data_IF_463949220290
#
_entry.id   IF_463949220290
#
_cell.length_a   1.000
_cell.length_b   1.000
_cell.length_c   1.000
_cell.angle_alpha   90.00
_cell.angle_beta   90.00
_cell.angle_gamma   90.00
#
_symmetry.space_group_name_H-M   'P 1'
#
loop_
_entity.id
_entity.type
_entity.pdbx_description
1 polymer ?
#
# COMPACT_ATOMS: atom_id res chain seq x y z
N UNK A 1 -7.68 19.16 1.52
CA UNK A 1 -7.89 18.35 0.92
C UNK A 1 -9.25 17.51 0.98
N UNK A 2 -9.86 17.34 1.92
CA UNK A 2 -11.36 16.71 1.59
C UNK A 2 -11.92 17.05 0.59
N UNK A 3 -12.19 18.43 0.41
CA UNK A 3 -12.82 18.98 -0.67
C UNK A 3 -12.58 19.05 -1.72
N UNK A 4 -10.72 19.25 -2.38
CA UNK A 4 -10.80 18.24 -3.59
C UNK A 4 -10.68 16.84 -4.33
N UNK A 5 -11.13 16.18 -2.97
CA UNK A 5 -11.44 14.68 -3.45
C UNK A 5 -12.86 14.60 -3.11
N UNK A 6 -13.69 15.52 -2.58
CA UNK A 6 -15.27 15.85 -2.85
C UNK A 6 -15.60 15.83 -3.88
N UNK A 7 -14.78 16.92 -4.64
CA UNK A 7 -14.70 17.25 -6.37
C UNK A 7 -14.84 16.18 -7.36
N UNK A 8 -13.40 16.19 -6.61
CA UNK A 8 -12.93 14.53 -7.89
C UNK A 8 -13.97 13.49 -8.25
N UNK A 9 -14.50 13.01 -6.86
CA UNK A 9 -15.50 12.27 -6.96
C UNK A 9 -16.45 12.64 -7.64
N UNK A 10 -17.34 13.50 -7.32
CA UNK A 10 -18.41 14.35 -8.24
C UNK A 10 -18.35 14.10 -9.34
N UNK A 11 -16.91 15.06 -9.94
CA UNK A 11 -16.85 15.04 -11.43
C UNK A 11 -16.57 13.47 -11.70
N UNK A 12 -15.76 12.41 -11.13
CA UNK A 12 -15.48 10.88 -11.91
C UNK A 12 -17.44 10.59 -11.76
N UNK A 13 -18.14 10.94 -11.10
CA UNK A 13 -19.45 10.20 -11.24
C UNK A 13 -20.32 10.73 -12.55
N UNK A 14 -20.34 12.29 -12.37
CA UNK A 14 -20.27 12.70 -13.51
C UNK A 14 -20.00 12.23 -15.24
N UNK A 15 -18.90 12.20 -14.67
CA UNK A 15 -18.13 11.81 -16.31
C UNK A 15 -18.91 10.34 -16.57
N UNK A 16 -19.28 9.46 -16.11
CA UNK A 16 -19.56 8.07 -15.97
C UNK A 16 -21.13 8.07 -16.96
N UNK A 17 -21.74 9.27 -16.76
CA UNK A 17 -23.55 9.44 -16.89
C UNK A 17 -23.11 9.34 -18.62
N UNK A 18 -21.72 10.21 -19.43
CA UNK A 18 -21.22 10.82 -20.59
C UNK A 18 -19.95 9.79 -21.35
N UNK A 19 -19.66 8.63 -20.12
CA UNK A 19 -18.21 7.85 -21.03
C UNK A 19 -18.81 6.73 -20.81
N UNK A 20 -18.71 5.73 -21.49
CA UNK A 20 -18.47 4.22 -20.94
C UNK A 20 -16.62 4.03 -20.02
N UNK A 21 -16.93 2.79 -18.97
CA UNK A 21 -16.19 2.90 -18.19
C UNK A 21 -14.76 3.15 -18.42
N UNK A 22 -13.72 4.45 -17.86
CA UNK A 22 -12.50 4.29 -18.51
C UNK A 22 -11.62 3.08 -17.77
N UNK A 23 -10.27 2.43 -18.45
CA UNK A 23 -9.66 1.85 -17.44
C UNK A 23 -8.63 2.64 -16.39
N UNK A 24 -8.29 3.67 -16.70
CA UNK A 24 -7.36 4.35 -15.59
C UNK A 24 -8.18 5.62 -15.49
N UNK A 25 -7.85 6.46 -14.19
CA UNK A 25 -8.10 7.41 -13.63
C UNK A 25 -7.44 8.50 -14.62
N UNK A 26 -6.09 8.39 -14.91
CA UNK A 26 -5.68 9.37 -16.08
C UNK A 26 -6.76 9.91 -17.31
N UNK A 27 -6.81 8.30 -17.81
CA UNK A 27 -7.63 8.24 -19.44
C UNK A 27 -9.17 9.00 -18.99
N UNK A 28 -9.85 9.03 -17.56
CA UNK A 28 -11.50 9.86 -17.34
C UNK A 28 -10.72 11.15 -17.45
N UNK A 29 -9.82 11.40 -16.89
CA UNK A 29 -9.62 12.73 -16.78
C UNK A 29 -8.91 13.47 -18.08
N UNK A 30 -8.63 12.60 -19.05
CA UNK A 30 -8.03 13.08 -20.11
C UNK A 30 -9.75 13.27 -20.98
N UNK A 31 -10.21 12.65 -21.14
CA UNK A 31 -11.75 12.81 -21.24
C UNK A 31 -12.79 13.45 -20.55
N UNK A 32 -12.78 14.20 -19.91
CA UNK A 32 -13.55 15.23 -18.71
C UNK A 32 -12.24 16.84 -19.36
N UNK A 33 -11.05 16.20 -19.27
CA UNK A 33 -10.50 17.67 -19.83
C UNK A 33 -10.98 17.92 -21.49
N UNK A 34 -10.38 17.34 -22.27
CA UNK A 34 -11.03 17.45 -23.24
C UNK A 34 -12.22 17.46 -23.67
N UNK A 35 -13.25 17.05 -23.04
CA UNK A 35 -14.29 17.48 -23.23
C UNK A 35 -14.87 19.55 -22.72
N UNK A 36 -14.33 19.69 -21.81
CA UNK A 36 -14.76 20.90 -21.40
C UNK A 36 -13.56 21.96 -22.25
N UNK A 37 -12.85 21.80 -22.25
CA UNK A 37 -11.77 22.86 -22.75
C UNK A 37 -11.26 22.42 -24.31
N UNK A 38 -11.66 22.00 -25.03
CA UNK A 38 -11.96 20.63 -26.01
C UNK A 38 -10.64 20.57 -26.25
N UNK A 39 -9.64 20.67 -27.55
CA UNK A 39 -8.13 20.29 -27.86
C UNK A 39 -6.86 20.97 -26.54
N UNK A 40 -7.10 21.93 -26.42
CA UNK A 40 -6.23 22.27 -25.01
C UNK A 40 -6.22 21.91 -24.07
N UNK A 41 -7.22 21.28 -23.85
CA UNK A 41 -7.50 20.66 -21.90
C UNK A 41 -6.59 19.29 -21.93
N UNK A 42 -6.62 18.28 -23.11
CA UNK A 42 -5.24 17.71 -22.75
C UNK A 42 -3.96 18.24 -22.85
N UNK A 43 -3.18 19.14 -23.30
CA UNK A 43 -2.14 20.11 -23.31
C UNK A 43 -2.30 20.17 -21.36
N UNK A 44 -2.79 20.90 -21.32
CA UNK A 44 -3.00 21.34 -19.92
C UNK A 44 -2.83 20.74 -18.63
N UNK A 45 -3.91 19.35 -18.95
CA UNK A 45 -4.07 18.28 -18.10
C UNK A 45 -2.10 17.56 -18.28
N UNK A 46 -2.25 17.27 -19.23
CA UNK A 46 -0.40 16.81 -19.34
C UNK A 46 0.50 17.79 -18.61
N UNK A 47 0.49 19.27 -18.82
CA UNK A 47 1.50 19.83 -18.11
C UNK A 47 1.27 19.72 -16.79
N UNK A 48 0.18 20.02 -16.49
CA UNK A 48 -0.38 19.69 -14.61
C UNK A 48 -0.21 18.29 -14.39
N UNK A 49 -0.45 16.91 -14.97
CA UNK A 49 0.32 16.03 -14.07
C UNK A 49 1.30 15.63 -14.15
N UNK A 50 2.82 15.98 -15.35
CA UNK A 50 4.01 15.89 -15.55
C UNK A 50 4.26 16.73 -14.32
N UNK A 51 4.09 17.88 -14.14
CA UNK A 51 4.76 18.44 -12.71
C UNK A 51 4.27 17.81 -11.90
N UNK A 52 3.35 17.44 -11.34
CA UNK A 52 2.73 17.26 -10.20
C UNK A 52 3.77 15.69 -9.58
N UNK A 53 4.00 14.85 -11.02
CA UNK A 53 4.72 13.55 -10.58
C UNK A 53 5.97 14.15 -10.44
N UNK A 54 6.58 15.01 -11.25
CA UNK A 54 7.67 15.02 -11.14
C UNK A 54 8.24 15.92 -10.27
N UNK A 55 7.10 16.85 -8.99
CA UNK A 55 7.47 16.73 -7.89
C UNK A 55 7.12 15.81 -6.57
N UNK A 56 6.58 14.63 -6.61
CA UNK A 56 6.26 14.02 -5.84
C UNK A 56 7.33 12.73 -5.71
N UNK A 57 8.21 12.82 -7.41
CA UNK A 57 9.69 11.46 -7.53
C UNK A 57 10.26 11.99 -7.02
N UNK A 58 10.69 13.53 -7.28
CA UNK A 58 11.44 14.17 -6.20
C UNK A 58 12.05 14.42 -4.62
N UNK A 59 10.77 14.22 -4.04
CA UNK A 59 10.28 14.03 -3.09
C UNK A 59 11.00 12.45 -2.25
N UNK A 60 10.33 11.89 -3.12
CA UNK A 60 9.98 10.53 -2.70
C UNK A 60 11.76 9.76 -3.06
N UNK A 61 12.03 10.58 -3.75
CA UNK A 61 13.73 10.00 -4.36
C UNK A 61 14.80 10.78 -3.16
N UNK A 62 14.36 12.08 -2.39
CA UNK A 62 15.22 12.64 -1.54
C UNK A 62 15.05 11.58 -0.56
N UNK A 63 14.05 11.68 0.12
CA UNK A 63 13.53 11.18 1.16
C UNK A 63 14.33 9.79 1.24
N UNK A 64 14.21 9.07 0.64
CA UNK A 64 14.27 7.53 0.34
C UNK A 64 16.24 7.56 0.63
N UNK A 65 16.94 8.92 -0.19
CA UNK A 65 18.26 8.46 -0.31
C UNK A 65 18.63 8.97 0.67
N UNK A 66 18.02 10.01 1.60
CA UNK A 66 18.63 10.43 3.06
C UNK A 66 18.31 9.41 3.76
N UNK A 67 17.16 8.60 3.92
CA UNK A 67 16.79 7.44 5.14
C UNK A 67 17.96 6.30 4.74
N UNK A 68 18.32 6.20 3.49
CA UNK A 68 19.59 5.05 3.11
C UNK A 68 21.40 5.99 3.93
N UNK A 69 21.13 6.90 3.45
CA UNK A 69 21.76 7.31 3.97
C UNK A 69 22.19 7.42 5.60
N UNK A 70 21.50 7.94 6.63
CA UNK A 70 21.37 7.48 7.70
C UNK A 70 21.06 5.96 8.71
N UNK A 71 20.83 5.08 7.61
CA UNK A 71 20.42 3.49 7.76
C UNK A 71 22.17 2.43 7.71
N UNK A 72 22.98 3.41 6.69
CA UNK A 72 23.68 2.85 6.05
C UNK A 72 25.19 3.85 6.09
N UNK A 73 25.24 3.99 7.04
CA UNK A 73 26.66 5.27 7.60
C UNK A 73 28.02 5.13 7.00
N UNK A 74 28.39 3.94 6.65
CA UNK A 74 29.57 3.62 5.72
C UNK A 74 29.31 3.57 4.46
N UNK A 75 27.85 3.14 3.89
CA UNK A 75 27.87 3.42 2.72
C UNK A 75 27.98 4.28 1.64
N UNK A 76 27.81 4.52 -0.15
CA UNK A 76 27.16 4.77 -0.56
C UNK A 76 27.03 6.11 -0.29
N UNK A 77 28.00 7.44 -1.34
CA UNK A 77 27.11 8.79 -0.72
C UNK A 77 25.41 9.33 -1.37
N UNK A 78 25.09 9.92 -0.90
CA UNK A 78 23.80 10.28 -1.34
C UNK A 78 23.37 10.33 -2.89
N UNK A 79 24.46 11.11 -3.47
CA UNK A 79 24.56 11.00 -4.85
C UNK A 79 24.18 9.59 -5.57
N UNK A 80 24.92 8.69 -5.02
CA UNK A 80 25.03 7.00 -6.00
C UNK A 80 23.65 6.57 -5.21
N UNK A 81 22.99 6.77 -4.42
CA UNK A 81 21.77 6.62 -3.34
C UNK A 81 20.77 6.98 -4.06
N UNK A 82 20.74 8.43 -4.38
CA UNK A 82 19.93 8.98 -5.61
C UNK A 82 19.42 8.34 -7.01
N UNK A 83 20.73 8.10 -7.51
CA UNK A 83 20.70 7.91 -9.06
C UNK A 83 20.45 6.57 -9.03
N UNK A 84 20.73 5.49 -8.29
CA UNK A 84 20.95 4.08 -8.20
C UNK A 84 18.79 4.07 -8.20
N UNK A 85 18.27 5.15 -7.18
CA UNK A 85 16.70 5.11 -7.12
C UNK A 85 15.98 5.62 -8.39
N UNK A 86 16.87 6.51 -9.27
CA UNK A 86 16.81 6.95 -10.74
C UNK A 86 16.12 6.01 -11.24
N UNK A 87 17.36 5.21 -11.39
CA UNK A 87 17.94 4.33 -12.48
C UNK A 87 16.46 2.87 -12.27
N UNK A 88 16.87 2.45 -11.01
CA UNK A 88 15.70 1.81 -10.85
C UNK A 88 14.26 2.46 -11.13
N UNK A 89 13.70 3.29 -10.42
CA UNK A 89 12.30 3.65 -10.98
C UNK A 89 11.89 4.19 -12.37
N UNK A 90 13.19 4.28 -13.01
CA UNK A 90 13.03 4.59 -14.96
C UNK A 90 12.96 2.88 -15.22
N UNK A 91 13.73 1.45 -14.46
CA UNK A 91 13.56 0.58 -15.17
C UNK A 91 12.05 0.09 -15.30
N UNK A 92 11.87 0.20 -13.76
CA UNK A 92 10.85 -0.04 -13.35
C UNK A 92 9.06 0.72 -14.35
N UNK A 93 9.14 2.05 -14.56
CA UNK A 93 8.61 2.31 -15.25
C UNK A 93 8.66 2.23 -16.83
N UNK A 94 9.11 1.36 -17.63
CA UNK A 94 9.19 0.78 -18.65
C UNK A 94 8.25 -0.17 -18.76
N UNK A 95 7.79 -0.90 -18.06
CA UNK A 95 6.72 -1.94 -17.88
C UNK A 95 5.08 -1.62 -17.95
N UNK A 96 4.90 0.04 -17.56
CA UNK A 96 3.54 0.44 -17.86
C UNK A 96 3.37 0.53 -16.70
N UNK A 97 2.35 0.85 -16.46
CA UNK A 97 1.17 1.72 -15.79
C UNK A 97 0.38 1.32 -14.89
N UNK A 98 -0.64 0.04 -15.81
CA UNK A 98 -1.67 -0.70 -15.07
C UNK A 98 -0.81 -1.75 -14.25
N UNK A 99 0.92 -2.19 -14.92
CA UNK A 99 1.31 -3.36 -14.31
C UNK A 99 1.98 -3.00 -13.16
N UNK A 100 2.42 -1.88 -13.06
CA UNK A 100 2.85 -1.15 -11.97
C UNK A 100 1.63 -0.82 -10.57
N UNK A 101 0.43 -1.18 -10.96
CA UNK A 101 -0.60 -0.70 -10.27
C UNK A 101 -0.92 -2.10 -9.49
N UNK A 102 -0.86 -2.97 -10.87
CA UNK A 102 -1.32 -4.46 -10.20
C UNK A 102 -0.84 -5.41 -9.42
N UNK A 103 1.11 -4.90 -9.35
CA UNK A 103 1.91 -5.43 -8.75
C UNK A 103 2.33 -4.81 -7.59
N UNK A 104 2.20 -3.54 -7.21
CA UNK A 104 2.15 -2.64 -5.91
C UNK A 104 0.85 -2.71 -5.01
N UNK A 105 -0.31 -2.94 -5.69
CA UNK A 105 -1.21 -3.64 -4.58
C UNK A 105 -1.29 -4.29 -3.69
N UNK A 106 -0.79 -5.62 -3.82
CA UNK A 106 -0.44 -6.64 -2.63
C UNK A 106 0.64 -5.84 -1.86
N UNK A 107 1.80 -5.37 -2.17
CA UNK A 107 2.57 -4.90 -1.36
C UNK A 107 1.85 -3.55 -0.41
N UNK A 108 1.72 -2.74 -1.24
CA UNK A 108 0.51 -1.81 -0.48
C UNK A 108 -0.02 -2.70 0.55
N UNK A 109 -1.05 -3.42 0.58
CA UNK A 109 -2.11 -4.32 1.40
C UNK A 109 -0.80 -5.00 2.68
N UNK A 110 0.27 -5.59 2.46
CA UNK A 110 0.69 -5.83 3.31
C UNK A 110 1.44 -4.89 3.97
N UNK A 111 2.28 -3.64 3.56
CA UNK A 111 2.74 -2.94 4.57
C UNK A 111 1.18 -1.49 5.26
N UNK A 112 0.42 -1.51 4.94
CA UNK A 112 -0.50 -0.46 5.15
C UNK A 112 -1.05 -1.00 6.56
N UNK A 113 -0.94 -2.07 6.74
CA UNK A 113 -1.22 -2.77 8.27
C UNK A 113 -0.10 -2.22 9.38
N UNK A 114 0.98 -2.64 9.04
CA UNK A 114 1.87 -2.32 9.83
C UNK A 114 2.19 -1.14 10.44
N UNK A 115 1.94 0.14 8.86
CA UNK A 115 2.30 1.49 9.30
C UNK A 115 1.49 1.88 10.05
N UNK A 116 -0.46 1.44 9.92
CA UNK A 116 -1.24 2.02 10.80
C UNK A 116 -0.72 1.89 12.30
N UNK A 117 -0.64 0.30 13.06
CA UNK A 117 -0.29 -0.16 13.83
C UNK A 117 0.84 0.25 14.95
N UNK A 118 2.28 0.51 13.87
CA UNK A 118 3.20 1.35 14.33
C UNK A 118 2.55 2.75 14.84
N UNK A 119 2.40 3.65 13.66
CA UNK A 119 1.83 4.77 14.27
C UNK A 119 0.86 4.94 15.15
N UNK A 120 -0.32 4.10 15.27
CA UNK A 120 -1.09 3.75 16.78
C UNK A 120 -0.51 3.46 17.77
N UNK A 121 0.59 2.37 18.33
CA UNK A 121 1.51 2.48 19.31
C UNK A 121 2.51 3.25 19.59
N UNK A 122 3.08 3.72 18.49
CA UNK A 122 3.96 5.31 18.62
C UNK A 122 3.35 6.67 18.99
N UNK A 123 1.90 6.80 19.20
CA UNK A 123 1.15 7.69 19.78
C UNK A 123 1.06 7.10 21.01
N UNK A 124 0.24 6.17 20.90
CA UNK A 124 0.14 5.78 22.21
C UNK A 124 1.06 5.52 23.33
N UNK A 125 2.61 4.93 22.74
CA UNK A 125 3.66 5.01 23.29
C UNK A 125 3.80 5.37 24.96
N UNK A 126 3.64 6.54 25.28
CA UNK A 126 3.57 7.06 26.48
C UNK A 126 2.44 6.49 27.47
N UNK A 127 1.67 5.77 27.24
CA UNK A 127 0.58 4.69 28.17
C UNK A 127 1.12 4.04 28.37
N UNK A 128 1.89 3.10 27.52
CA UNK A 128 2.87 2.01 27.95
C UNK A 128 4.07 1.92 27.93
N UNK A 129 4.74 2.95 28.67
CA UNK A 129 5.98 3.61 29.16
C UNK A 129 7.05 2.73 27.74
N UNK A 130 6.47 2.89 26.65
CA UNK A 130 7.77 2.68 25.24
C UNK A 130 8.15 1.18 25.75
N UNK A 131 7.76 -0.22 26.24
CA UNK A 131 7.65 -1.20 26.38
C UNK A 131 8.05 -2.01 25.27
N UNK A 132 9.37 -2.42 24.74
CA UNK A 132 9.51 -2.95 23.08
C UNK A 132 8.35 -4.50 23.52
N UNK A 133 8.68 -4.84 24.50
CA UNK A 133 7.68 -6.51 24.65
C UNK A 133 6.09 -5.99 23.63
N UNK A 134 5.32 -4.59 24.12
CA UNK A 134 4.26 -4.65 23.44
C UNK A 134 4.48 -4.19 22.06
N UNK A 135 5.39 -3.46 21.71
CA UNK A 135 5.92 -3.42 20.41
C UNK A 135 5.98 -4.05 19.25
N UNK A 136 6.93 -5.65 20.28
CA UNK A 136 7.17 -6.67 19.02
C UNK A 136 6.12 -7.50 19.27
N UNK A 137 5.08 -7.80 20.11
CA UNK A 137 4.01 -8.64 20.10
C UNK A 137 2.57 -8.01 19.30
N UNK A 138 2.34 -6.85 19.26
CA UNK A 138 1.56 -6.33 18.07
C UNK A 138 1.84 -6.09 16.71
N UNK A 139 2.99 -5.92 16.41
CA UNK A 139 3.75 -6.44 15.08
C UNK A 139 3.71 -7.51 14.64
N UNK A 140 4.46 -8.55 15.41
CA UNK A 140 4.32 -10.23 14.84
C UNK A 140 3.23 -10.76 14.55
N UNK A 141 1.98 -10.07 15.91
CA UNK A 141 0.46 -10.29 15.32
C UNK A 141 0.21 -9.90 13.91
N UNK A 142 0.24 -8.26 13.99
CA UNK A 142 -0.10 -7.51 12.79
C UNK A 142 0.64 -8.23 11.50
N UNK A 143 1.97 -8.78 11.27
CA UNK A 143 2.46 -9.07 10.52
C UNK A 143 1.73 -10.43 10.12
N UNK A 144 1.74 -11.27 10.65
CA UNK A 144 1.11 -12.58 10.32
C UNK A 144 -0.46 -12.55 9.87
N UNK A 145 -1.04 -11.22 10.28
CA UNK A 145 -2.26 -10.48 9.56
C UNK A 145 -2.36 -10.36 8.12
N UNK A 146 -1.07 -9.29 8.04
CA UNK A 146 -0.48 -8.38 6.69
C UNK A 146 0.04 -9.15 5.55
N UNK A 147 0.06 -10.88 5.99
CA UNK A 147 0.27 -11.76 5.04
C UNK A 147 -0.84 -12.18 4.74
N UNK A 148 -1.83 -12.59 4.80
CA UNK A 148 -3.14 -13.21 4.57
C UNK A 148 -3.69 -12.11 3.45
N UNK A 149 -3.33 -10.77 4.10
CA UNK A 149 -4.00 -9.93 2.81
C UNK A 149 -3.10 -9.66 1.69
N UNK A 150 -1.60 -9.98 1.87
CA UNK A 150 -0.98 -9.95 0.83
C UNK A 150 -1.01 -11.58 -0.21
N UNK A 151 -1.69 -12.27 0.36
CA UNK A 151 -1.85 -13.82 -0.38
C UNK A 151 -2.75 -13.19 -1.31
N UNK A 152 -4.15 -12.63 -0.66
CA UNK A 152 -5.40 -12.73 -0.85
C UNK A 152 -5.26 -11.44 -1.98
N UNK A 153 -4.48 -10.80 -2.00
CA UNK A 153 -4.31 -9.51 -2.96
C UNK A 153 -3.65 -9.94 -3.96
N UNK A 154 -2.79 -11.00 -4.54
CA UNK A 154 -1.70 -11.44 -5.08
C UNK A 154 -2.92 -11.33 -6.49
N UNK A 155 -2.29 -11.22 -7.97
CA UNK A 155 -3.16 -10.53 -8.84
C UNK A 155 -3.08 -12.24 -9.80
N UNK A 156 -3.55 -13.36 -9.18
CA UNK A 156 -3.88 -14.19 -9.37
C UNK A 156 -5.07 -14.81 -11.17
N UNK A 157 -4.28 -15.07 -12.18
CA UNK A 157 -5.44 -15.75 -13.19
C UNK A 157 -6.58 -16.23 -12.64
N UNK A 158 -7.88 -15.51 -12.98
CA UNK A 158 -9.29 -16.70 -13.47
C UNK A 158 -9.08 -17.96 -14.44
N UNK A 159 -9.34 -18.38 -14.53
CA UNK A 159 -10.01 -19.37 -15.05
C UNK A 159 -10.95 -18.44 -16.17
N UNK A 160 -10.58 -18.69 -17.70
CA UNK A 160 -10.99 -17.65 -18.53
C UNK A 160 -11.20 -16.44 -18.75
N UNK A 161 -10.24 -15.49 -18.34
CA UNK A 161 -9.69 -14.41 -18.30
C UNK A 161 -8.62 -14.26 -19.65
N UNK A 162 -8.39 -13.30 -20.56
CA UNK A 162 -7.29 -13.10 -21.12
C UNK A 162 -6.35 -13.11 -21.12
N UNK A 163 -4.98 -13.83 -21.92
CA UNK A 163 -3.75 -14.14 -21.89
C UNK A 163 -2.93 -12.91 -21.57
N UNK A 164 -3.84 -11.64 -22.08
CA UNK A 164 -2.93 -10.28 -21.51
C UNK A 164 -3.09 -9.68 -20.45
N UNK A 165 -3.97 -10.66 -19.85
CA UNK A 165 -3.75 -9.76 -18.42
C UNK A 165 -2.50 -9.93 -17.58
N UNK A 166 -1.81 -9.32 -17.03
CA UNK A 166 -0.52 -9.26 -16.36
C UNK A 166 -0.51 -10.04 -14.82
N UNK A 167 -0.64 -11.25 -14.71
CA UNK A 167 -1.27 -11.83 -13.89
C UNK A 167 0.26 -13.09 -13.72
N UNK A 168 0.04 -13.65 -12.50
CA UNK A 168 1.40 -14.47 -11.96
C UNK A 168 0.27 -16.35 -12.64
N UNK A 169 0.65 -16.71 -13.47
CA UNK A 169 0.46 -17.71 -14.20
C UNK A 169 0.03 -18.74 -13.36
N UNK A 170 -0.45 -19.03 -12.08
CA UNK A 170 -0.67 -19.92 -11.13
C UNK A 170 -2.01 -19.87 -10.66
N UNK A 171 -3.05 -21.19 -10.89
CA UNK A 171 -4.06 -21.45 -10.73
C UNK A 171 -4.65 -21.73 -9.61
N UNK A 172 -4.75 -20.60 -8.53
CA UNK A 172 -5.02 -20.58 -7.05
C UNK A 172 -5.79 -22.35 -6.72
N UNK A 173 -6.59 -23.15 -7.55
CA UNK A 173 -6.62 -24.53 -7.90
C UNK A 173 -5.75 -25.20 -7.76
N UNK A 174 -4.05 -24.95 -8.07
CA UNK A 174 -3.34 -25.99 -7.81
C UNK A 174 -2.30 -26.20 -6.46
N UNK A 175 -2.41 -25.03 -6.11
CA UNK A 175 -1.57 -24.94 -4.60
C UNK A 175 -2.55 -24.79 -3.65
N UNK A 176 -3.01 -26.12 -2.80
CA UNK A 176 -3.65 -26.05 -2.55
C UNK A 176 -3.47 -25.21 -0.65
N UNK A 177 -2.30 -25.42 -0.33
CA UNK A 177 -2.17 -24.25 0.33
C UNK A 177 -2.36 -22.91 0.74
N UNK A 178 -2.06 -22.03 -0.40
CA UNK A 178 -2.43 -20.83 -0.53
C UNK A 178 -4.36 -21.24 -0.43
N UNK A 179 -4.67 -21.86 -0.89
CA UNK A 179 -6.43 -21.83 -0.81
C UNK A 179 -7.02 -21.34 0.49
N UNK A 180 -6.36 -22.66 1.66
CA UNK A 180 -6.35 -22.62 3.04
C UNK A 180 -5.92 -21.44 3.18
N UNK A 181 -4.63 -20.31 3.11
CA UNK A 181 -4.46 -19.34 3.77
C UNK A 181 -5.68 -18.51 3.50
N UNK A 182 -6.18 -18.40 2.03
CA UNK A 182 -6.96 -17.07 1.80
C UNK A 182 -8.20 -17.83 2.52
N UNK A 183 -9.07 -18.81 2.84
CA UNK A 183 -9.80 -19.53 3.37
C UNK A 183 -9.82 -18.86 4.98
N UNK A 184 -8.67 -18.77 5.47
CA UNK A 184 -9.00 -18.48 6.86
C UNK A 184 -8.21 -17.18 6.47
N UNK A 185 -7.65 -16.43 5.67
CA UNK A 185 -7.88 -14.90 6.05
C UNK A 185 -9.32 -14.53 6.06
N UNK A 186 -9.83 -15.37 5.02
CA UNK A 186 -11.98 -14.84 4.76
C UNK A 186 -12.28 -15.01 5.83
N UNK A 187 -12.16 -16.28 7.32
CA UNK A 187 -12.80 -16.38 8.17
C UNK A 187 -12.55 -14.96 9.56
N UNK A 188 -11.67 -14.29 8.98
CA UNK A 188 -11.10 -12.86 9.80
C UNK A 188 -12.34 -12.27 10.12
N UNK A 189 -12.93 -11.79 11.06
CA UNK A 189 -14.22 -10.21 11.03
C UNK A 189 -13.48 -9.31 10.16
N UNK A 190 -14.24 -8.47 9.66
CA UNK A 190 -14.11 -7.51 8.64
C UNK A 190 -13.24 -7.88 7.36
N UNK A 191 -12.12 -9.17 6.85
CA UNK A 191 -11.66 -9.16 5.65
C UNK A 191 -12.19 -8.55 5.38
N UNK A 192 -13.61 -9.03 4.25
CA UNK A 192 -14.20 -7.79 3.48
C UNK A 192 -14.11 -6.94 2.95
N UNK A 193 -13.83 -5.75 4.27
CA UNK A 193 -13.71 -4.63 4.37
C UNK A 193 -12.22 -4.10 4.41
N UNK A 194 -11.07 -5.12 3.54
CA UNK A 194 -9.61 -5.25 3.89
C UNK A 194 -9.39 -4.51 5.85
N UNK A 195 -10.10 -4.95 6.28
CA UNK A 195 -9.71 -4.59 8.33
C UNK A 195 -9.17 -6.06 8.58
N UNK A 196 -9.13 -7.16 8.47
CA UNK A 196 -9.22 -8.26 8.44
C UNK A 196 -7.58 -8.31 9.82
N UNK A 197 -7.10 -7.16 9.31
CA UNK A 197 -5.74 -7.65 10.45
C UNK A 197 -5.63 -6.60 11.97
N UNK A 198 -7.23 -6.39 11.89
CA UNK A 198 -7.64 -5.07 13.18
C UNK A 198 -7.83 -5.86 14.43
N UNK A 199 -8.39 -7.31 14.48
CA UNK A 199 -8.52 -8.31 15.24
C UNK A 199 -7.13 -8.89 16.08
N UNK A 200 -6.48 -9.62 15.39
CA UNK A 200 -4.74 -9.84 15.14
C UNK A 200 -4.10 -8.85 16.41
N UNK A 201 -4.29 -7.60 15.67
CA UNK A 201 -3.52 -6.67 15.81
C UNK A 201 -4.25 -6.38 17.64
N UNK A 202 -5.74 -6.35 17.97
CA UNK A 202 -6.15 -5.89 19.28
C UNK A 202 -5.83 -7.36 20.15
N UNK A 203 -5.34 -8.59 19.22
CA UNK A 203 -5.43 -10.02 20.36
C UNK A 203 -3.89 -9.27 20.61
N UNK A 204 -2.88 -8.97 19.59
CA UNK A 204 -1.67 -8.70 20.12
C UNK A 204 -1.18 -7.99 21.08
N UNK A 205 -1.99 -6.71 21.30
CA UNK A 205 -2.00 -5.86 22.26
C UNK A 205 -2.33 -6.49 23.67
N UNK A 206 -3.38 -7.02 23.38
CA UNK A 206 -3.92 -7.54 24.71
C UNK A 206 -2.58 -8.51 25.25
N UNK A 207 -2.06 -9.65 24.78
CA UNK A 207 -1.04 -10.31 24.90
C UNK A 207 0.16 -9.64 26.02
N UNK A 208 0.15 -8.67 24.47
CA UNK A 208 1.53 -7.95 24.75
C UNK A 208 1.29 -7.03 26.47
N UNK A 209 0.15 -6.75 26.64
CA UNK A 209 0.05 -6.16 27.88
C UNK A 209 -0.15 -6.84 28.90
N UNK A 210 -0.60 -8.09 29.43
CA UNK A 210 -0.64 -9.38 30.04
C UNK A 210 0.81 -9.70 30.74
N UNK A 211 1.71 -9.98 29.30
CA UNK A 211 2.97 -10.12 29.41
C UNK A 211 3.52 -8.84 29.91
N UNK A 212 3.45 -7.99 29.50
CA UNK A 212 4.03 -6.63 30.74
C UNK A 212 3.49 -6.49 32.21
N UNK A 213 2.57 -7.10 32.44
CA UNK A 213 2.32 -6.77 33.72
C UNK A 213 2.59 -8.00 34.32
N UNK A 214 2.79 -9.08 33.98
CA UNK A 214 3.21 -10.50 34.39
C UNK A 214 4.60 -10.12 34.71
N UNK A 215 5.90 -9.31 34.12
CA UNK A 215 7.02 -9.12 34.02
C UNK A 215 7.30 -8.19 35.06
N UNK A 216 6.24 -7.21 34.89
CA UNK A 216 6.34 -6.09 35.85
C UNK A 216 6.32 -7.08 37.54
N UNK A 217 5.62 -7.65 38.00
CA UNK A 217 4.71 -8.26 39.05
C UNK A 217 6.47 -9.06 39.34
N UNK A 218 7.07 -10.05 38.58
CA UNK A 218 8.22 -10.95 38.49
C UNK A 218 9.27 -10.11 38.88
N UNK A 219 9.74 -8.93 38.66
CA UNK A 219 10.64 -8.58 38.45
C UNK A 219 10.57 -7.64 40.37
N UNK A 220 9.71 -7.42 41.03
CA UNK A 220 9.28 -7.22 42.03
C UNK A 220 9.17 -7.84 43.62
N UNK A 221 9.45 -9.19 43.09
CA UNK A 221 10.24 -10.38 44.48
C UNK A 221 11.68 -10.24 43.60
#
# INVERSE_FOLDING_TARGET
>A
MAVIYIMLAVAGAQSQVLYPMSADGGEALHLIATHYFKGTGGIILAVIVTLACLKTAVGLITSCSEMFCTIFPKGPTYKVWAVGFCVLSFLISTIGLSAIITWSLPVLMFLYPLSITLILLALCGKLFKNDRVIYISVTVFTLVASVFDLVRSLPYKLPGEDPSAFGIPLELSQIPVLREIVDIGDMLPFAGLGLGWVCPALVGLVVGVIWHIVRRSTKKV
#
